data_IF_082380389708
#
_entry.id   IF_082380389708
#
_cell.length_a   1.000
_cell.length_b   1.000
_cell.length_c   1.000
_cell.angle_alpha   90.00
_cell.angle_beta   90.00
_cell.angle_gamma   90.00
#
_symmetry.space_group_name_H-M   'P 1'
#
loop_
_entity.id
_entity.type
_entity.pdbx_description
1 polymer ?
#
# COMPACT_ATOMS: atom_id res chain seq x y z
N UNK A 1 -1.08 -18.51 -25.66
CA UNK A 1 -1.01 -17.92 -23.88
C UNK A 1 -1.37 -16.66 -24.07
N UNK A 2 -2.09 -16.22 -23.28
CA UNK A 2 -2.46 -14.90 -23.25
C UNK A 2 -2.37 -14.44 -21.80
N UNK A 3 -1.51 -13.57 -21.89
CA UNK A 3 -1.25 -12.73 -20.14
C UNK A 3 -2.07 -12.16 -20.17
N UNK A 4 -1.89 -12.05 -18.41
CA UNK A 4 -2.90 -10.79 -18.03
C UNK A 4 -2.32 -9.87 -17.33
N UNK A 5 -3.25 -8.24 -17.72
CA UNK A 5 -2.58 -7.34 -17.52
C UNK A 5 -1.57 -7.62 -15.89
N UNK A 6 -1.96 -8.22 -14.70
CA UNK A 6 -1.18 -8.42 -13.66
C UNK A 6 -0.23 -9.58 -13.75
N UNK A 7 -0.11 -10.36 -14.69
CA UNK A 7 0.68 -10.82 -14.96
C UNK A 7 2.15 -10.13 -15.62
N UNK A 8 2.11 -9.48 -16.81
CA UNK A 8 2.72 -8.09 -16.94
C UNK A 8 3.40 -7.57 -16.31
N UNK A 9 2.28 -6.95 -15.82
CA UNK A 9 3.01 -6.26 -13.93
C UNK A 9 3.99 -6.48 -13.08
N UNK A 10 3.43 -7.89 -13.26
CA UNK A 10 4.12 -8.47 -11.73
C UNK A 10 5.72 -8.43 -13.11
N UNK A 11 5.86 -9.37 -14.23
CA UNK A 11 7.00 -9.37 -14.61
C UNK A 11 7.84 -8.05 -14.42
N UNK A 12 7.07 -7.08 -14.82
CA UNK A 12 7.63 -5.89 -15.06
C UNK A 12 8.47 -5.17 -13.41
N UNK A 13 7.28 -5.62 -12.71
CA UNK A 13 8.08 -5.12 -11.34
C UNK A 13 9.37 -5.84 -11.05
N UNK A 14 9.27 -7.41 -11.72
CA UNK A 14 10.70 -8.21 -11.17
C UNK A 14 11.78 -7.61 -11.65
N UNK A 15 11.09 -7.03 -13.41
CA UNK A 15 12.58 -6.96 -13.95
C UNK A 15 13.10 -5.88 -13.73
N UNK A 16 12.29 -4.22 -13.31
CA UNK A 16 12.63 -3.15 -12.99
C UNK A 16 13.92 -3.30 -11.38
N UNK A 17 13.35 -4.26 -11.01
CA UNK A 17 13.96 -4.40 -9.72
C UNK A 17 15.47 -5.15 -9.70
N UNK A 18 15.63 -6.40 -10.44
CA UNK A 18 16.42 -6.70 -11.11
C UNK A 18 17.72 -5.86 -12.21
N UNK A 19 16.72 -5.26 -12.91
CA UNK A 19 18.04 -4.16 -13.66
C UNK A 19 17.99 -2.83 -13.01
N UNK A 20 17.44 -2.35 -11.61
CA UNK A 20 18.05 -1.29 -11.24
C UNK A 20 18.89 -2.18 -9.88
N UNK A 21 19.09 -3.25 -9.63
CA UNK A 21 19.99 -3.91 -8.67
C UNK A 21 21.54 -4.17 -9.67
N UNK A 22 21.27 -4.43 -10.82
CA UNK A 22 22.45 -4.10 -11.93
C UNK A 22 23.07 -3.38 -12.35
N UNK A 23 22.56 -1.80 -12.57
CA UNK A 23 22.90 -0.86 -12.53
C UNK A 23 23.65 -0.11 -11.19
N UNK A 24 22.83 -0.08 -9.93
CA UNK A 24 23.99 -0.29 -8.55
C UNK A 24 25.23 -0.79 -8.73
N UNK A 25 25.48 -1.88 -8.93
CA UNK A 25 26.69 -2.71 -8.97
C UNK A 25 27.65 -1.80 -10.15
N UNK A 26 26.91 -1.57 -11.53
CA UNK A 26 27.93 -0.71 -12.44
C UNK A 26 27.91 0.51 -11.85
N UNK A 27 27.57 0.88 -11.05
CA UNK A 27 27.83 2.53 -10.68
C UNK A 27 28.68 2.22 -9.62
N UNK A 28 28.91 1.19 -8.79
CA UNK A 28 29.86 0.99 -8.18
C UNK A 28 31.40 0.72 -8.22
N UNK A 29 31.38 0.20 -9.81
CA UNK A 29 32.22 -0.41 -10.47
C UNK A 29 32.73 0.65 -11.18
N UNK A 30 32.19 1.72 -11.58
CA UNK A 30 32.61 2.96 -12.66
C UNK A 30 33.84 3.98 -12.12
N UNK A 31 34.55 3.48 -13.18
CA UNK A 31 35.99 3.92 -12.69
C UNK A 31 35.77 5.66 -13.60
N UNK A 32 34.72 5.78 -14.33
CA UNK A 32 34.97 7.11 -15.00
C UNK A 32 33.79 8.01 -13.96
N UNK A 33 34.33 9.22 -14.02
CA UNK A 33 32.92 10.04 -13.18
C UNK A 33 31.76 10.51 -14.27
N UNK A 34 31.93 10.56 -15.46
CA UNK A 34 30.78 11.22 -15.91
C UNK A 34 29.93 9.52 -16.68
N UNK A 35 30.63 8.49 -16.63
CA UNK A 35 29.81 7.00 -16.58
C UNK A 35 28.98 6.69 -15.62
N UNK A 36 30.02 6.99 -14.20
CA UNK A 36 28.99 6.76 -13.14
C UNK A 36 27.70 7.60 -13.07
N UNK A 37 27.91 9.12 -13.43
CA UNK A 37 27.10 9.79 -13.18
C UNK A 37 25.76 9.68 -14.36
N UNK A 38 25.83 8.79 -15.22
CA UNK A 38 24.97 8.58 -16.17
C UNK A 38 23.79 7.38 -15.50
N UNK A 39 25.25 6.36 -15.30
CA UNK A 39 24.38 5.55 -14.64
C UNK A 39 23.37 5.29 -13.50
N UNK A 40 23.88 6.25 -12.59
CA UNK A 40 23.04 6.94 -11.60
C UNK A 40 21.77 7.25 -12.28
N UNK A 41 21.86 8.52 -13.16
CA UNK A 41 20.59 8.83 -13.77
C UNK A 41 19.77 8.12 -14.37
N UNK A 42 20.33 6.88 -15.25
CA UNK A 42 19.23 5.67 -15.40
C UNK A 42 18.42 4.78 -14.50
N UNK A 43 19.75 4.78 -13.37
CA UNK A 43 19.40 3.96 -12.46
C UNK A 43 17.97 4.25 -11.86
N UNK A 44 18.07 5.87 -11.36
CA UNK A 44 16.96 6.81 -11.00
C UNK A 44 15.68 6.55 -11.97
N UNK A 45 15.70 6.83 -13.03
CA UNK A 45 14.87 6.56 -14.22
C UNK A 45 14.00 5.31 -13.88
N UNK A 46 14.98 4.14 -13.54
CA UNK A 46 14.28 2.47 -13.91
C UNK A 46 13.55 2.71 -12.27
N UNK A 47 14.00 3.75 -10.94
CA UNK A 47 13.20 3.59 -9.82
C UNK A 47 11.96 4.24 -9.89
N UNK A 48 12.19 4.90 -10.71
CA UNK A 48 10.53 6.25 -10.98
C UNK A 48 9.92 4.41 -11.36
N UNK A 49 10.13 4.33 -12.61
CA UNK A 49 9.25 3.55 -13.17
C UNK A 49 8.47 2.21 -12.39
N UNK A 50 9.82 1.45 -11.45
CA UNK A 50 9.47 0.70 -10.57
C UNK A 50 8.78 1.21 -9.69
N UNK A 51 8.37 2.37 -9.36
CA UNK A 51 7.58 2.97 -8.10
C UNK A 51 6.14 3.24 -9.21
N UNK A 52 6.23 3.71 -9.82
CA UNK A 52 5.08 3.63 -10.73
C UNK A 52 4.32 2.37 -11.13
N UNK A 53 4.76 1.45 -11.11
CA UNK A 53 4.09 0.00 -11.41
C UNK A 53 3.32 -0.38 -10.10
N UNK A 54 4.94 -0.19 -9.11
CA UNK A 54 4.44 -0.69 -7.55
C UNK A 54 2.83 -0.12 -7.24
N UNK A 55 2.75 1.37 -7.56
CA UNK A 55 1.58 2.28 -7.05
C UNK A 55 0.30 1.97 -7.87
N UNK A 56 0.70 1.01 -9.11
CA UNK A 56 -0.31 0.93 -9.87
C UNK A 56 -0.78 -0.23 -9.91
N UNK A 57 0.12 -1.16 -9.47
CA UNK A 57 -0.67 -2.97 -8.48
C UNK A 57 -1.05 -2.68 -7.06
N UNK A 58 -0.33 -2.23 -6.74
CA UNK A 58 -1.47 -1.61 -5.20
C UNK A 58 -2.58 -1.25 -5.38
N UNK A 59 -3.10 -0.03 -6.53
CA UNK A 59 -4.02 0.24 -6.32
C UNK A 59 -5.35 -0.42 -7.06
N UNK A 60 -4.78 -1.61 -8.03
CA UNK A 60 -5.61 -2.31 -8.61
C UNK A 60 -5.68 -3.76 -7.46
N UNK A 61 -4.66 -3.68 -6.49
CA UNK A 61 -5.12 -4.83 -4.89
C UNK A 61 -4.38 -6.16 -5.04
N UNK A 62 -3.54 -5.71 -6.39
CA UNK A 62 -2.98 -6.60 -6.80
C UNK A 62 -1.43 -7.24 -6.18
N UNK A 63 -1.26 -6.49 -5.05
CA UNK A 63 -0.12 -5.80 -4.49
C UNK A 63 -0.71 -5.38 -3.31
N UNK A 64 -0.97 -6.14 -1.92
CA UNK A 64 -1.30 -5.92 -1.17
C UNK A 64 -0.31 -5.33 0.00
N UNK A 65 -0.55 -4.21 0.69
CA UNK A 65 0.00 -3.82 1.84
C UNK A 65 -0.14 -3.57 3.33
N UNK A 66 0.00 -3.88 4.09
CA UNK A 66 -0.13 -4.04 5.61
C UNK A 66 -0.50 -2.07 5.70
N UNK A 67 -1.66 -2.35 5.94
CA UNK A 67 -2.45 -1.04 6.20
C UNK A 67 -1.61 -0.11 7.12
N UNK A 68 -1.19 -0.75 8.11
CA UNK A 68 -0.19 0.16 9.18
C UNK A 68 1.12 1.05 8.01
N UNK A 69 1.22 0.48 7.52
CA UNK A 69 2.61 1.29 6.19
C UNK A 69 1.90 2.29 5.17
N UNK A 70 0.65 2.12 4.79
CA UNK A 70 0.22 2.97 3.88
C UNK A 70 -0.70 4.29 4.54
N UNK A 71 -0.42 4.21 5.44
CA UNK A 71 -1.25 5.12 6.50
C UNK A 71 -2.94 5.47 5.88
N UNK A 72 -3.51 4.18 5.20
CA UNK A 72 -4.87 4.37 5.22
C UNK A 72 -5.72 3.60 6.42
N UNK A 73 -6.58 4.33 6.66
CA UNK A 73 -7.08 4.01 8.10
C UNK A 73 -7.90 2.31 7.69
N UNK A 74 -7.26 1.09 8.26
CA UNK A 74 -8.70 0.04 8.09
C UNK A 74 -10.16 0.24 8.35
N UNK A 75 -10.76 0.33 6.95
CA UNK A 75 -12.09 0.33 6.80
C UNK A 75 -12.64 -0.92 7.98
N UNK A 76 -13.78 -1.32 8.75
CA UNK A 76 -14.11 -2.04 9.89
C UNK A 76 -14.05 -3.25 9.30
N UNK A 77 -13.49 -4.00 7.88
CA UNK A 77 -13.33 -5.23 7.84
C UNK A 77 -12.36 -6.16 7.61
N UNK A 78 -11.25 -5.38 7.78
CA UNK A 78 -10.09 -5.72 8.16
C UNK A 78 -9.78 -6.18 9.49
N UNK A 79 -9.83 -5.60 9.81
CA UNK A 79 -9.78 -5.88 11.46
C UNK A 79 -9.87 -7.40 12.29
N UNK A 80 -10.95 -7.93 11.33
CA UNK A 80 -10.95 -9.14 11.93
C UNK A 80 -11.64 -9.24 13.07
N UNK A 81 -11.83 -8.40 14.19
CA UNK A 81 -12.50 -8.73 15.38
C UNK A 81 -13.91 -8.99 14.98
N UNK A 82 -14.55 -9.75 15.06
CA UNK A 82 -15.77 -10.12 15.28
C UNK A 82 -16.49 -9.35 16.70
N UNK A 83 -17.14 -8.34 16.32
CA UNK A 83 -17.81 -7.76 17.35
C UNK A 83 -17.97 -8.87 18.71
N UNK A 84 -18.35 -8.51 19.97
CA UNK A 84 -18.99 -9.79 20.90
C UNK A 84 -20.44 -10.55 20.55
N UNK A 85 -20.67 -11.25 20.13
CA UNK A 85 -21.69 -12.28 19.72
C UNK A 85 -22.59 -12.02 20.93
N UNK A 86 -22.87 -11.20 21.49
CA UNK A 86 -24.07 -11.10 22.91
C UNK A 86 -25.54 -11.59 22.36
N UNK A 87 -26.29 -12.86 22.71
CA UNK A 87 -27.04 -13.79 22.16
C UNK A 87 -28.31 -12.86 22.10
N UNK A 88 -29.67 -12.98 21.38
CA UNK A 88 -30.52 -12.65 21.35
C UNK A 88 -31.38 -11.35 21.12
N UNK A 89 -32.39 -11.76 19.77
CA UNK A 89 -34.12 -11.13 20.27
C UNK A 89 -34.77 -9.97 19.63
N UNK A 90 -35.16 -10.34 18.14
CA UNK A 90 -35.39 -9.74 17.57
C UNK A 90 -36.70 -9.00 18.08
N UNK A 91 -37.25 -7.66 17.80
CA UNK A 91 -38.56 -6.88 18.48
C UNK A 91 -38.26 -6.00 19.63
N UNK A 92 -38.81 -4.69 19.98
CA UNK A 92 -39.77 -3.91 19.21
C UNK A 92 -39.83 -2.70 19.04
N UNK A 93 -40.90 -1.74 18.46
CA UNK A 93 -40.29 -0.39 18.54
C UNK A 93 -40.91 0.76 19.39
N UNK A 94 -40.80 2.11 19.99
CA UNK A 94 -41.23 3.06 20.33
C UNK A 94 -41.56 3.31 22.02
N UNK A 95 -40.29 4.37 22.51
CA UNK A 95 -41.28 5.21 23.39
C UNK A 95 -40.37 6.15 24.05
N UNK A 96 -40.63 7.75 23.45
CA UNK A 96 -40.12 8.26 24.85
C UNK A 96 -39.17 9.73 24.71
N UNK A 97 -39.20 11.09 24.57
CA UNK A 97 -38.20 11.87 24.29
C UNK A 97 -38.08 12.28 26.64
N UNK A 98 -36.62 13.03 25.99
CA UNK A 98 -36.34 13.90 27.70
C UNK A 98 -34.63 13.33 28.57
N UNK A 99 -34.41 14.68 28.36
CA UNK A 99 -33.50 15.50 28.86
C UNK A 99 -32.04 14.84 29.51
N UNK A 100 -30.83 15.29 29.24
CA UNK A 100 -29.89 16.00 29.72
C UNK A 100 -28.74 15.90 29.26
N UNK A 101 -28.29 17.19 29.10
CA UNK A 101 -27.03 17.97 29.21
C UNK A 101 -25.43 17.46 29.86
N UNK A 102 -24.92 17.73 28.81
CA UNK A 102 -23.55 18.60 29.63
C UNK A 102 -22.22 17.87 29.77
N UNK A 103 -20.90 18.31 29.67
CA UNK A 103 -19.55 17.05 29.01
C UNK A 103 -18.81 16.60 29.81
N UNK A 104 -17.51 16.60 29.48
CA UNK A 104 -16.47 16.47 29.58
C UNK A 104 -15.20 15.46 28.90
N UNK A 105 -14.51 16.59 28.26
CA UNK A 105 -13.37 16.12 27.55
C UNK A 105 -12.53 15.60 28.74
N UNK A 106 -11.68 14.73 28.46
CA UNK A 106 -10.48 14.30 28.91
C UNK A 106 -9.29 13.47 27.89
N UNK A 107 -8.25 14.67 27.34
CA UNK A 107 -6.74 14.56 27.41
C UNK A 107 -6.00 13.92 27.73
N UNK A 108 -5.19 13.47 27.42
CA UNK A 108 -3.75 12.78 27.73
C UNK A 108 -2.95 12.64 26.71
#
# INVERSE_FOLDING_TARGET
MEFSDRDILTDLLVGTKMISSGYHMAVLEAANDRVRNTLIHINNEELQTQKQIFDLMHSRGWYPLDPVFTGTPMGAEATGIRGPEGPMGRMAPGMGPGAMSGPEVRNW
#
